data_IF_438570074732
#
_entry.id   IF_438570074732
#
_cell.length_a   1.000
_cell.length_b   1.000
_cell.length_c   1.000
_cell.angle_alpha   90.00
_cell.angle_beta   90.00
_cell.angle_gamma   90.00
#
_symmetry.space_group_name_H-M   'P 1'
#
loop_
_entity.id
_entity.type
_entity.pdbx_description
1 polymer ?
#
# COMPACT_ATOMS: atom_id res chain seq x y z
N UNK A 1 -39.66 -32.49 -25.32
CA UNK A 1 -38.82 -33.50 -26.40
C UNK A 1 -39.18 -32.05 -27.56
N UNK A 2 -38.20 -31.38 -28.48
CA UNK A 2 -38.30 -31.24 -29.72
C UNK A 2 -36.96 -30.44 -29.99
N UNK A 3 -36.25 -31.05 -31.46
CA UNK A 3 -35.32 -30.33 -31.76
C UNK A 3 -35.58 -30.34 -32.76
N UNK A 4 -35.01 -29.09 -33.71
CA UNK A 4 -34.42 -28.88 -34.68
C UNK A 4 -33.06 -27.39 -35.10
N UNK A 5 -32.48 -27.91 -35.94
CA UNK A 5 -31.07 -26.81 -36.34
C UNK A 5 -31.70 -27.25 -38.00
N UNK A 6 -31.34 -25.53 -38.68
CA UNK A 6 -30.65 -25.77 -39.94
C UNK A 6 -30.31 -23.99 -39.96
N UNK A 7 -29.44 -22.98 -40.86
CA UNK A 7 -28.26 -23.50 -41.12
C UNK A 7 -28.03 -22.60 -42.45
N UNK A 8 -26.76 -21.43 -42.46
CA UNK A 8 -26.09 -20.77 -43.31
C UNK A 8 -24.86 -19.88 -43.17
N UNK A 9 -23.94 -19.74 -43.06
CA UNK A 9 -22.93 -19.84 -44.47
C UNK A 9 -23.20 -18.91 -45.32
N UNK A 10 -22.05 -17.78 -45.66
CA UNK A 10 -20.44 -17.75 -45.95
C UNK A 10 -20.41 -16.48 -46.15
N UNK A 11 -18.87 -16.04 -46.13
CA UNK A 11 -17.63 -16.91 -46.24
C UNK A 11 -16.15 -15.77 -46.51
N UNK A 12 -15.12 -16.75 -45.56
CA UNK A 12 -13.98 -16.53 -45.99
C UNK A 12 -13.30 -15.54 -46.62
N UNK A 13 -11.84 -14.50 -46.16
CA UNK A 13 -10.70 -14.16 -46.50
C UNK A 13 -9.54 -14.21 -46.33
N UNK A 14 -8.31 -14.22 -46.61
CA UNK A 14 -7.02 -14.26 -46.29
C UNK A 14 -6.12 -13.19 -46.71
N UNK A 15 -5.09 -13.01 -46.57
CA UNK A 15 -4.01 -13.67 -46.38
C UNK A 15 -2.41 -12.97 -45.54
N UNK A 16 -1.49 -13.65 -45.14
CA UNK A 16 -0.28 -13.30 -45.60
C UNK A 16 0.50 -11.78 -45.05
N UNK A 17 0.93 -12.03 -44.01
CA UNK A 17 3.04 -11.52 -44.23
C UNK A 17 2.97 -12.23 -42.82
N UNK A 18 4.74 -12.53 -43.43
CA UNK A 18 5.63 -12.45 -42.31
C UNK A 18 6.85 -12.47 -42.30
N UNK A 19 8.01 -11.84 -41.61
CA UNK A 19 9.50 -11.57 -42.03
C UNK A 19 9.86 -11.58 -40.66
N UNK A 20 11.22 -12.41 -40.37
CA UNK A 20 12.21 -12.42 -39.64
C UNK A 20 13.31 -11.18 -40.09
N UNK A 21 13.79 -10.56 -39.23
CA UNK A 21 14.95 -9.54 -39.40
C UNK A 21 15.61 -9.65 -37.70
N UNK A 22 17.05 -10.50 -37.56
CA UNK A 22 17.93 -10.13 -36.52
C UNK A 22 19.06 -9.95 -36.65
N UNK A 23 19.72 -9.12 -36.62
CA UNK A 23 21.37 -8.66 -36.44
C UNK A 23 21.20 -7.93 -35.52
N UNK A 24 22.45 -7.58 -34.60
CA UNK A 24 23.28 -6.69 -33.80
C UNK A 24 24.44 -6.02 -34.22
N UNK A 25 25.09 -4.75 -34.05
CA UNK A 25 26.09 -4.54 -33.97
C UNK A 25 26.30 -3.46 -33.37
N UNK A 26 27.59 -3.30 -32.32
CA UNK A 26 28.24 -2.31 -31.45
C UNK A 26 29.20 -1.03 -32.01
N UNK A 27 29.05 -0.24 -31.68
CA UNK A 27 29.94 1.07 -31.93
C UNK A 27 30.90 1.29 -30.82
N UNK A 28 31.85 1.46 -31.42
CA UNK A 28 33.38 1.85 -29.99
C UNK A 28 33.11 2.95 -29.67
N UNK A 29 34.22 2.93 -28.28
CA UNK A 29 34.65 4.11 -27.87
C UNK A 29 35.92 3.62 -28.16
N UNK A 30 36.37 5.47 -27.88
CA UNK A 30 38.29 5.35 -27.91
C UNK A 30 38.36 6.90 -27.06
N UNK A 31 39.21 7.15 -26.79
CA UNK A 31 39.63 8.03 -25.61
C UNK A 31 40.55 9.21 -25.26
N UNK A 32 40.75 9.56 -24.31
CA UNK A 32 42.43 10.16 -24.03
C UNK A 32 42.36 11.50 -23.28
N UNK A 33 43.45 11.43 -22.19
CA UNK A 33 44.50 12.69 -22.15
C UNK A 33 43.66 13.32 -21.25
N UNK A 34 44.02 13.12 -19.71
CA UNK A 34 44.73 13.82 -18.08
C UNK A 34 45.88 14.37 -19.03
N UNK A 35 46.47 15.68 -18.88
CA UNK A 35 46.98 15.74 -16.99
C UNK A 35 46.41 17.25 -16.36
N UNK A 36 46.73 17.28 -15.27
CA UNK A 36 46.17 18.64 -14.21
C UNK A 36 47.19 19.33 -13.77
N UNK A 37 46.96 20.92 -13.29
CA UNK A 37 47.82 21.68 -12.64
C UNK A 37 46.97 22.41 -11.55
N UNK A 38 47.41 22.49 -9.94
CA UNK A 38 47.64 23.50 -9.24
C UNK A 38 46.18 24.77 -9.34
N UNK A 39 46.19 25.48 -7.67
CA UNK A 39 46.27 26.85 -7.78
C UNK A 39 45.07 27.14 -6.53
N UNK A 40 44.79 27.96 -5.17
CA UNK A 40 43.68 28.39 -4.86
C UNK A 40 43.39 30.06 -5.13
N UNK A 41 42.47 30.07 -5.15
CA UNK A 41 41.40 31.09 -5.05
C UNK A 41 40.70 31.30 -3.76
N UNK A 42 40.07 32.88 -3.31
CA UNK A 42 38.85 33.08 -2.84
C UNK A 42 37.50 33.42 -3.82
N UNK A 43 36.35 33.00 -2.84
CA UNK A 43 35.45 33.38 -3.78
C UNK A 43 34.74 34.40 -4.38
N UNK A 44 34.32 34.61 -5.55
CA UNK A 44 33.06 35.18 -6.14
C UNK A 44 31.90 35.38 -5.67
N UNK A 45 31.09 36.31 -4.83
CA UNK A 45 29.60 36.57 -5.14
C UNK A 45 29.28 36.96 -6.57
N UNK A 46 27.62 36.53 -6.54
CA UNK A 46 26.90 37.20 -7.94
C UNK A 46 26.66 36.47 -9.26
N UNK A 47 25.94 35.92 -9.20
CA UNK A 47 25.87 35.21 -11.11
C UNK A 47 24.69 34.71 -10.72
N UNK A 48 23.34 35.46 -11.38
CA UNK A 48 22.07 34.83 -11.65
C UNK A 48 21.96 33.62 -12.64
N UNK A 49 21.38 33.06 -13.29
CA UNK A 49 20.94 32.27 -14.24
C UNK A 49 19.64 31.56 -14.39
N UNK A 50 19.29 32.10 -14.81
CA UNK A 50 17.82 31.29 -15.42
C UNK A 50 16.94 30.44 -15.33
N UNK A 51 15.45 30.24 -15.19
CA UNK A 51 14.46 29.72 -14.90
C UNK A 51 14.80 28.04 -15.28
N UNK A 52 15.32 27.48 -14.30
CA UNK A 52 15.28 25.99 -15.05
C UNK A 52 13.48 25.50 -13.69
N UNK A 53 12.62 25.38 -14.98
CA UNK A 53 11.42 24.96 -14.08
C UNK A 53 12.04 23.24 -13.43
N UNK A 54 12.01 23.34 -12.16
CA UNK A 54 12.26 22.03 -11.41
C UNK A 54 11.52 20.82 -12.42
N UNK A 55 12.52 20.08 -13.29
CA UNK A 55 11.24 19.05 -13.82
C UNK A 55 11.04 17.86 -12.65
N UNK A 56 9.74 17.54 -12.96
CA UNK A 56 9.11 16.62 -11.88
C UNK A 56 9.92 15.80 -11.05
N UNK A 57 10.38 15.99 -10.29
CA UNK A 57 11.18 14.75 -9.36
C UNK A 57 9.93 13.59 -9.00
N UNK A 58 10.13 12.68 -9.44
CA UNK A 58 9.36 11.23 -8.62
C UNK A 58 9.61 11.80 -7.30
N UNK A 59 8.68 11.94 -6.94
CA UNK A 59 8.84 11.66 -5.42
C UNK A 59 10.01 9.66 -4.83
N UNK A 60 10.62 10.15 -3.87
CA UNK A 60 11.42 8.53 -4.03
C UNK A 60 10.61 7.49 -3.88
N UNK A 61 10.52 6.44 -4.36
CA UNK A 61 9.19 5.56 -4.16
C UNK A 61 9.61 4.73 -2.50
N UNK A 62 8.77 5.08 -1.69
CA UNK A 62 8.12 4.87 -0.57
C UNK A 62 8.31 3.42 -0.09
N UNK A 63 9.26 3.22 0.94
CA UNK A 63 9.53 2.01 1.31
C UNK A 63 8.13 1.47 1.20
N UNK A 64 8.45 0.10 0.69
CA UNK A 64 7.25 -1.76 0.91
C UNK A 64 6.84 -1.83 2.40
N UNK A 65 5.91 -0.99 2.64
CA UNK A 65 5.42 -1.88 4.35
C UNK A 65 4.27 -2.29 4.40
N UNK A 66 3.67 -3.40 4.91
CA UNK A 66 2.19 -3.96 4.81
C UNK A 66 1.55 -2.67 4.96
N UNK A 67 -0.01 -2.96 4.11
CA UNK A 67 -0.98 -1.80 4.13
C UNK A 67 -1.54 -2.25 5.93
N UNK A 68 -2.15 -1.31 6.10
CA UNK A 68 -3.12 -1.14 7.79
C UNK A 68 -3.48 -2.02 7.85
N UNK A 69 -4.87 -2.63 6.90
CA UNK A 69 -5.86 -3.22 7.21
C UNK A 69 -6.18 -3.72 5.83
N UNK A 70 -6.77 -5.41 5.81
CA UNK A 70 -7.18 -5.66 5.07
C UNK A 70 -8.86 -5.74 4.91
N UNK A 71 -9.08 -5.20 4.05
CA UNK A 71 -11.18 -4.78 4.23
C UNK A 71 -11.86 -6.38 3.51
N UNK A 72 -11.26 -7.10 2.39
CA UNK A 72 -11.71 -7.41 1.48
C UNK A 72 -10.83 -8.71 0.35
N UNK A 73 -11.04 -9.62 0.48
CA UNK A 73 -10.53 -10.49 -0.42
C UNK A 73 -11.41 -11.57 -1.39
N UNK A 74 -11.52 -11.01 -2.81
CA UNK A 74 -11.80 -11.34 -4.27
C UNK A 74 -10.99 -12.95 -4.35
N UNK A 75 -11.89 -13.55 -5.38
CA UNK A 75 -10.97 -14.21 -6.26
C UNK A 75 -12.05 -14.72 -7.43
N UNK A 76 -11.58 -13.76 -8.40
CA UNK A 76 -12.18 -13.92 -9.84
C UNK A 76 -11.89 -14.84 -10.64
N UNK A 77 -12.58 -16.07 -11.54
CA UNK A 77 -12.11 -16.61 -12.80
C UNK A 77 -12.85 -16.20 -14.06
N UNK A 78 -11.48 -16.15 -14.59
CA UNK A 78 -11.36 -15.80 -16.09
C UNK A 78 -12.36 -16.64 -16.94
N UNK A 79 -13.49 -16.77 -17.56
CA UNK A 79 -14.25 -17.46 -18.01
C UNK A 79 -13.47 -17.64 -19.74
N UNK A 80 -12.15 -17.40 -20.21
CA UNK A 80 -11.39 -17.12 -20.95
C UNK A 80 -10.53 -18.61 -21.81
N UNK A 81 -10.17 -19.39 -22.97
CA UNK A 81 -9.46 -20.24 -22.76
C UNK A 81 -8.40 -19.99 -21.65
N UNK A 82 -7.65 -20.97 -21.35
CA UNK A 82 -6.85 -21.44 -20.51
C UNK A 82 -6.95 -21.01 -18.91
N UNK A 83 -8.14 -20.33 -18.36
CA UNK A 83 -8.77 -20.21 -17.47
C UNK A 83 -8.49 -19.43 -16.25
N UNK A 84 -7.65 -18.38 -16.35
CA UNK A 84 -7.00 -17.70 -14.99
C UNK A 84 -7.92 -17.16 -14.13
N UNK A 85 -7.24 -17.55 -12.70
CA UNK A 85 -7.46 -16.89 -11.54
C UNK A 85 -6.86 -15.49 -11.12
N UNK A 86 -7.80 -14.60 -10.68
CA UNK A 86 -7.55 -13.20 -10.23
C UNK A 86 -7.72 -13.20 -8.84
N UNK A 87 -7.02 -12.78 -8.01
CA UNK A 87 -7.34 -12.22 -6.47
C UNK A 87 -7.39 -10.84 -6.98
N UNK A 88 -8.04 -10.56 -5.67
CA UNK A 88 -8.42 -8.61 -5.82
C UNK A 88 -8.78 -8.59 -4.18
N UNK A 89 -7.69 -7.95 -3.80
CA UNK A 89 -8.04 -7.47 -2.69
C UNK A 89 -8.19 -6.17 -2.26
N UNK A 90 -8.97 -5.96 -1.23
CA UNK A 90 -9.49 -4.15 -0.87
C UNK A 90 -8.55 -4.01 0.65
N UNK A 91 -8.07 -2.86 0.85
CA UNK A 91 -7.50 -2.75 2.02
C UNK A 91 -7.40 -0.90 2.26
N UNK A 92 -7.34 -0.50 4.01
CA UNK A 92 -7.13 0.15 3.95
C UNK A 92 -5.69 0.96 4.46
N UNK A 93 -5.44 2.23 4.15
CA UNK A 93 -4.25 2.45 4.45
C UNK A 93 -4.51 4.24 5.27
N UNK A 94 -3.29 4.87 5.90
CA UNK A 94 -3.33 5.78 7.03
C UNK A 94 -3.61 7.52 6.58
N UNK A 95 -3.27 7.58 5.23
CA UNK A 95 -3.51 8.64 4.46
C UNK A 95 -3.33 8.39 2.41
N UNK A 96 -3.88 9.68 1.91
CA UNK A 96 -3.58 9.27 0.66
C UNK A 96 -2.13 9.33 -0.61
N UNK A 97 -1.21 8.85 0.66
CA UNK A 97 0.11 9.00 0.04
C UNK A 97 0.70 8.28 -0.44
N UNK A 98 -0.01 7.01 0.23
CA UNK A 98 0.31 5.72 0.38
C UNK A 98 0.30 5.36 -1.62
N UNK A 99 1.17 4.68 -2.19
CA UNK A 99 1.32 4.28 -3.52
C UNK A 99 1.56 2.68 -4.00
N UNK A 100 1.67 2.31 -4.92
CA UNK A 100 2.02 0.87 -5.68
C UNK A 100 1.58 -0.09 -4.89
N UNK A 101 0.02 -0.02 -4.67
CA UNK A 101 -0.65 -1.38 -3.81
C UNK A 101 -0.44 -2.37 -4.60
N UNK A 102 0.21 -3.95 -3.65
CA UNK A 102 0.58 -4.88 -4.69
C UNK A 102 0.14 -6.23 -3.35
N UNK A 103 -0.03 -7.69 -4.34
CA UNK A 103 -0.37 -8.49 -3.12
C UNK A 103 1.07 -9.50 -3.55
N UNK A 104 2.08 -9.86 -2.78
CA UNK A 104 3.15 -11.02 -3.08
C UNK A 104 2.93 -12.35 -2.03
N UNK A 105 3.19 -13.20 -2.86
CA UNK A 105 3.27 -14.38 -1.84
C UNK A 105 4.50 -14.90 -1.01
N UNK A 106 3.74 -15.08 0.40
CA UNK A 106 5.08 -15.29 1.06
C UNK A 106 5.98 -16.51 1.10
N UNK A 107 5.52 -17.42 0.97
CA UNK A 107 5.86 -19.23 0.19
C UNK A 107 6.15 -19.24 -1.05
N UNK A 108 7.07 -19.72 -1.48
CA UNK A 108 7.61 -20.06 -2.88
C UNK A 108 7.34 -22.06 -2.87
N UNK A 109 5.76 -22.00 -3.46
CA UNK A 109 5.06 -23.09 -4.07
C UNK A 109 3.79 -23.31 -2.84
N UNK A 110 3.93 -24.85 -2.99
CA UNK A 110 2.50 -25.49 -2.17
C UNK A 110 2.67 -25.17 -0.89
N UNK A 111 1.43 -25.02 -0.16
CA UNK A 111 1.20 -24.59 0.92
C UNK A 111 0.91 -26.21 1.73
N UNK A 112 1.08 -26.55 2.86
CA UNK A 112 0.39 -28.46 3.28
C UNK A 112 -1.01 -27.71 3.74
N UNK A 113 -1.45 -26.91 4.18
CA UNK A 113 -2.62 -26.59 4.09
C UNK A 113 -3.65 -25.95 2.71
N UNK A 114 -2.65 -25.96 2.05
CA UNK A 114 -3.30 -25.63 0.26
C UNK A 114 -3.86 -24.05 0.01
N UNK A 115 -3.36 -23.37 1.19
CA UNK A 115 -3.97 -21.65 1.28
C UNK A 115 -2.59 -20.64 0.48
N UNK A 116 -3.17 -20.72 -0.58
CA UNK A 116 -2.54 -19.05 -1.10
C UNK A 116 -1.75 -17.70 -0.31
N UNK A 117 -0.74 -18.03 0.77
CA UNK A 117 -0.66 -16.53 1.71
C UNK A 117 -0.05 -15.78 1.01
N UNK A 118 -0.20 -14.60 1.36
CA UNK A 118 -0.12 -13.26 0.32
C UNK A 118 0.19 -12.29 1.59
N UNK A 119 0.90 -11.35 1.46
CA UNK A 119 1.08 -10.09 2.16
C UNK A 119 0.50 -8.93 1.17
N UNK A 120 -0.45 -8.41 1.83
CA UNK A 120 -1.24 -7.34 1.14
C UNK A 120 0.43 -5.55 1.55
N UNK A 121 0.82 -5.18 0.68
CA UNK A 121 1.83 -4.16 0.90
C UNK A 121 1.50 -3.40 -0.27
N UNK A 122 2.31 -1.68 0.40
CA UNK A 122 2.26 -0.61 -0.62
C UNK A 122 3.50 0.32 -0.17
N UNK A 123 3.90 1.16 -1.11
CA UNK A 123 4.57 2.18 -0.81
C UNK A 123 4.43 3.18 -0.20
N UNK A 124 4.92 3.16 1.27
CA UNK A 124 4.59 3.88 2.36
C UNK A 124 4.88 5.10 2.04
N UNK A 125 4.46 6.44 2.93
CA UNK A 125 4.66 7.98 2.67
C UNK A 125 6.30 7.95 3.37
N UNK A 126 7.28 9.12 2.99
CA UNK A 126 8.96 8.55 3.76
C UNK A 126 8.49 9.92 5.20
N UNK A 127 7.57 10.51 5.35
CA UNK A 127 7.12 11.57 6.28
C UNK A 127 5.83 11.04 6.82
N UNK A 128 6.09 12.09 8.08
CA UNK A 128 4.81 12.02 8.88
C UNK A 128 3.21 12.74 8.29
N UNK A 129 2.38 12.06 8.39
CA UNK A 129 1.19 11.95 7.22
C UNK A 129 0.31 12.77 9.09
N UNK A 130 -0.48 14.05 8.50
CA UNK A 130 -1.65 14.66 8.98
C UNK A 130 -2.72 13.68 9.03
N UNK A 131 -3.51 14.01 10.67
CA UNK A 131 -5.20 13.23 10.64
C UNK A 131 -5.43 13.38 9.14
N UNK A 132 -6.20 12.33 8.98
CA UNK A 132 -7.46 12.40 8.17
C UNK A 132 -8.34 10.87 7.90
N UNK A 133 -9.07 10.75 7.18
CA UNK A 133 -9.93 9.39 7.07
C UNK A 133 -8.75 8.15 6.13
N UNK A 134 -9.17 7.22 6.84
CA UNK A 134 -8.74 5.86 6.12
C UNK A 134 -8.81 6.35 4.37
N UNK A 135 -8.07 5.65 3.61
CA UNK A 135 -8.29 5.86 2.32
C UNK A 135 -7.74 4.44 1.75
N UNK A 136 -9.16 4.09 0.77
CA UNK A 136 -9.23 2.54 0.35
C UNK A 136 -7.86 2.43 -0.87
N UNK A 137 -7.59 1.11 -0.76
CA UNK A 137 -6.47 0.71 -1.87
C UNK A 137 -7.11 -0.55 -2.31
N UNK A 138 -6.65 -0.98 -3.46
CA UNK A 138 -6.96 -2.38 -3.91
C UNK A 138 -5.68 -2.76 -4.71
N UNK A 139 -5.26 -4.10 -4.60
CA UNK A 139 -4.21 -4.64 -5.11
C UNK A 139 -4.55 -5.62 -5.88
N UNK A 140 -4.14 -5.91 -7.37
CA UNK A 140 -4.64 -7.37 -8.36
C UNK A 140 -4.01 -8.25 -8.44
N UNK A 141 -3.29 -9.78 -8.09
CA UNK A 141 -2.92 -10.60 -8.35
C UNK A 141 -3.27 -12.14 -9.64
N UNK A 142 -2.86 -11.57 -10.91
CA UNK A 142 -3.47 -13.19 -11.82
C UNK A 142 -2.38 -14.16 -10.83
N UNK A 143 -2.92 -15.41 -11.06
CA UNK A 143 -2.26 -16.64 -10.65
C UNK A 143 -2.68 -17.89 -11.80
N UNK A 144 -1.20 -18.01 -12.05
CA UNK A 144 -1.61 -18.77 -13.46
C UNK A 144 -2.42 -20.12 -13.48
N UNK A 145 -2.82 -20.64 -14.33
CA UNK A 145 -3.67 -21.61 -14.67
C UNK A 145 -3.75 -23.20 -13.92
N UNK A 146 -4.38 -23.97 -13.22
CA UNK A 146 -3.82 -24.98 -12.69
C UNK A 146 -3.32 -25.57 -11.34
N UNK A 147 -3.14 -24.03 -10.90
CA UNK A 147 -2.27 -23.54 -9.33
C UNK A 147 -3.23 -24.90 -8.17
N UNK A 148 -2.85 -25.45 -7.29
CA UNK A 148 -2.69 -26.23 -6.14
C UNK A 148 -3.44 -25.85 -5.13
N UNK A 149 -3.75 -23.83 -5.42
CA UNK A 149 -4.61 -23.42 -4.05
C UNK A 149 -6.04 -23.90 -4.31
N UNK A 150 -6.45 -23.98 -2.84
CA UNK A 150 -8.26 -24.19 -2.82
C UNK A 150 -8.54 -22.79 -2.22
N UNK A 151 -7.95 -22.39 -1.14
CA UNK A 151 -7.80 -20.56 -0.45
C UNK A 151 -7.11 -19.83 -0.52
N UNK A 152 -7.58 -18.33 -0.50
CA UNK A 152 -6.35 -17.48 -0.35
C UNK A 152 -6.41 -16.63 0.93
N UNK A 153 -5.50 -16.68 1.83
CA UNK A 153 -4.98 -15.77 3.08
C UNK A 153 -4.46 -14.46 2.28
N UNK A 154 -5.12 -13.32 2.85
CA UNK A 154 -4.01 -12.16 2.64
C UNK A 154 -4.10 -11.23 3.75
N UNK A 155 -2.79 -10.75 4.15
CA UNK A 155 -2.14 -10.12 5.64
C UNK A 155 -1.92 -8.98 5.23
N UNK A 156 -2.07 -8.02 5.99
CA UNK A 156 -2.16 -6.73 6.37
C UNK A 156 -0.84 -6.43 7.79
N UNK A 157 -0.71 -5.58 8.12
CA UNK A 157 0.04 -5.29 9.59
C UNK A 157 -1.27 -5.31 10.44
N UNK A 158 -2.14 -5.40 10.67
CA UNK A 158 -3.00 -5.47 11.70
C UNK A 158 -4.08 -6.43 11.60
N UNK A 159 -4.43 -7.01 10.54
CA UNK A 159 -4.86 -8.51 10.59
C UNK A 159 -4.90 -9.46 8.70
N UNK A 160 -5.55 -10.68 8.90
CA UNK A 160 -5.73 -11.15 8.04
C UNK A 160 -6.79 -11.62 7.35
N UNK A 161 -7.44 -11.63 6.28
CA UNK A 161 -8.20 -12.16 5.55
C UNK A 161 -8.44 -13.58 4.85
N UNK A 162 -8.99 -14.36 5.21
CA UNK A 162 -8.84 -16.01 4.70
C UNK A 162 -10.41 -15.97 3.51
N UNK A 163 -10.10 -15.96 2.44
CA UNK A 163 -11.03 -16.77 1.62
C UNK A 163 -10.86 -18.20 1.55
N UNK A 164 -12.43 -19.14 2.11
CA UNK A 164 -11.67 -20.46 1.98
C UNK A 164 -12.41 -21.30 0.84
N UNK A 165 -12.83 -21.07 0.15
CA UNK A 165 -13.21 -21.60 -1.35
C UNK A 165 -12.69 -20.55 -2.44
N UNK A 166 -12.10 -20.88 -3.41
CA UNK A 166 -11.69 -20.11 -5.08
C UNK A 166 -12.42 -21.01 -6.21
N UNK A 167 -13.22 -20.30 -7.15
CA UNK A 167 -13.50 -18.76 -6.98
C UNK A 167 -14.31 -18.40 -5.83
N UNK A 168 -14.46 -17.28 -5.33
CA UNK A 168 -15.41 -16.50 -4.40
C UNK A 168 -15.14 -15.26 -4.40
N UNK A 169 -15.81 -15.03 -2.49
CA UNK A 169 -15.51 -13.13 -2.18
C UNK A 169 -15.82 -13.62 -0.86
N UNK A 170 -15.08 -13.21 -0.43
CA UNK A 170 -14.98 -12.52 2.04
C UNK A 170 -15.05 -11.00 1.81
N UNK A 171 -15.40 -10.24 3.01
CA UNK A 171 -15.32 -9.00 3.12
C UNK A 171 -15.25 -9.56 5.06
N UNK A 172 -14.87 -8.40 5.64
CA UNK A 172 -14.61 -8.00 7.02
C UNK A 172 -14.99 -6.54 7.11
N UNK A 173 -15.88 -6.14 8.21
CA UNK A 173 -15.70 -5.10 8.65
C UNK A 173 -14.56 -4.39 9.76
N UNK A 174 -14.02 -3.42 8.86
CA UNK A 174 -13.43 -2.78 10.27
C UNK A 174 -14.02 -1.67 11.20
N UNK A 175 -13.42 -1.59 12.31
CA UNK A 175 -14.27 -1.16 13.45
C UNK A 175 -13.14 0.32 13.77
N UNK A 176 -12.36 0.45 13.46
CA UNK A 176 -11.42 1.36 14.12
C UNK A 176 -11.46 2.58 13.86
N UNK A 177 -11.30 3.80 13.80
CA UNK A 177 -11.49 5.46 13.64
C UNK A 177 -10.74 5.66 13.08
N UNK A 178 -10.25 6.55 12.63
CA UNK A 178 -9.11 6.96 11.72
C UNK A 178 -8.75 8.60 12.64
N UNK A 179 -9.30 8.29 13.73
CA UNK A 179 -8.45 9.69 14.36
C UNK A 179 -8.85 11.00 13.77
N UNK A 180 -9.45 11.16 12.93
CA UNK A 180 -9.80 12.52 11.67
C UNK A 180 -10.13 13.75 12.86
N UNK A 181 -10.80 13.23 13.81
CA UNK A 181 -11.72 14.01 14.92
C UNK A 181 -11.31 13.67 16.18
N UNK A 182 -10.16 13.90 16.53
CA UNK A 182 -9.29 13.26 17.88
C UNK A 182 -9.03 14.84 18.51
N UNK A 183 -8.19 15.69 17.96
CA UNK A 183 -7.61 16.47 18.84
C UNK A 183 -8.37 17.53 19.51
N UNK A 184 -8.47 18.12 20.78
CA UNK A 184 -9.15 18.95 21.66
C UNK A 184 -10.18 17.57 22.13
N UNK A 185 -10.09 16.30 22.11
CA UNK A 185 -10.57 15.24 22.81
C UNK A 185 -10.14 14.29 23.85
N UNK A 186 -10.82 14.27 25.13
CA UNK A 186 -10.13 13.39 25.97
C UNK A 186 -9.34 12.07 25.72
N UNK A 187 -8.50 11.91 26.03
CA UNK A 187 -7.83 10.44 25.61
C UNK A 187 -8.39 9.29 26.73
N UNK A 188 -9.09 8.59 27.06
CA UNK A 188 -8.81 7.43 27.57
C UNK A 188 -7.98 6.03 27.09
N UNK A 189 -7.07 5.81 27.92
CA UNK A 189 -6.09 4.70 27.89
C UNK A 189 -7.37 3.16 27.98
N UNK A 190 -6.69 2.41 27.63
CA UNK A 190 -7.31 0.85 27.33
C UNK A 190 -7.40 0.46 29.35
N UNK A 191 -9.03 0.11 29.26
CA UNK A 191 -9.41 0.09 30.58
C UNK A 191 -9.28 0.80 31.83
N UNK A 192 -9.29 2.27 31.81
CA UNK A 192 -9.50 3.30 32.82
C UNK A 192 -10.76 3.63 32.09
N UNK A 193 -11.57 4.19 33.64
CA UNK A 193 -12.50 5.15 33.72
C UNK A 193 -12.16 6.42 32.89
N UNK A 194 -13.41 6.97 32.36
CA UNK A 194 -13.81 8.03 31.73
C UNK A 194 -14.16 8.97 32.81
N UNK A 195 -13.11 10.23 32.40
CA UNK A 195 -13.63 11.75 33.49
C UNK A 195 -15.28 11.68 33.67
N UNK A 196 -15.48 11.71 34.66
CA UNK A 196 -17.12 11.74 34.71
C UNK A 196 -18.11 13.24 34.62
N UNK A 197 -16.93 14.02 33.91
CA UNK A 197 -17.36 15.72 33.43
C UNK A 197 -16.68 15.55 31.93
N UNK A 198 -16.93 15.28 31.14
CA UNK A 198 -16.56 14.59 29.92
C UNK A 198 -17.64 14.09 29.03
N UNK A 199 -18.05 14.46 28.66
CA UNK A 199 -19.04 14.10 27.38
C UNK A 199 -18.86 13.10 26.67
N UNK A 200 -19.53 11.88 26.27
CA UNK A 200 -19.01 10.54 25.69
C UNK A 200 -18.91 10.86 24.33
N UNK A 201 -19.22 11.84 23.49
CA UNK A 201 -18.04 12.00 21.92
C UNK A 201 -17.14 13.42 22.01
N UNK A 202 -16.70 13.82 23.30
CA UNK A 202 -15.48 14.09 23.76
C UNK A 202 -14.84 13.31 24.38
N UNK A 203 -14.30 12.24 23.70
CA UNK A 203 -13.73 10.96 24.32
C UNK A 203 -13.48 9.80 23.23
N UNK A 204 -11.67 10.03 23.23
CA UNK A 204 -11.03 8.97 22.45
C UNK A 204 -10.57 8.06 23.37
N UNK A 205 -11.09 6.60 22.99
CA UNK A 205 -10.54 5.38 23.42
C UNK A 205 -10.02 4.77 22.81
N UNK A 206 -8.61 4.21 23.92
CA UNK A 206 -7.60 3.48 22.40
C UNK A 206 -8.21 2.25 21.98
N UNK A 207 -8.93 1.24 22.93
CA UNK A 207 -10.09 0.03 22.23
C UNK A 207 -10.60 0.86 20.91
N UNK A 208 -10.59 1.78 20.30
CA UNK A 208 -11.32 2.59 19.27
C UNK A 208 -10.24 2.76 18.24
N UNK A 209 -9.13 3.01 18.30
CA UNK A 209 -8.30 3.38 17.79
C UNK A 209 -7.06 2.32 17.18
N UNK A 210 -6.23 1.98 16.00
CA UNK A 210 -5.72 0.79 15.27
C UNK A 210 -4.50 0.94 16.45
N UNK A 211 -4.19 -0.65 16.18
CA UNK A 211 -3.22 -1.59 17.01
C UNK A 211 -2.09 -0.92 17.13
N UNK A 212 -1.04 -0.61 16.58
CA UNK A 212 0.10 0.64 16.87
C UNK A 212 -0.72 1.81 17.09
N UNK A 213 0.10 1.98 17.93
CA UNK A 213 -0.40 3.51 18.65
C UNK A 213 0.92 3.87 19.72
N UNK A 214 1.40 5.33 19.59
CA UNK A 214 2.34 5.99 20.28
C UNK A 214 1.57 7.19 21.24
N UNK A 215 1.88 7.30 22.80
CA UNK A 215 1.48 8.64 23.30
C UNK A 215 2.32 8.80 24.25
N UNK A 216 2.47 9.96 23.73
CA UNK A 216 3.44 11.50 24.53
C UNK A 216 2.82 12.10 25.31
N UNK A 217 3.27 12.08 26.53
CA UNK A 217 2.81 13.33 27.16
C UNK A 217 3.39 14.48 27.69
N UNK A 218 3.04 15.09 28.55
CA UNK A 218 4.36 17.08 28.74
C UNK A 218 5.82 16.94 29.17
N UNK A 219 5.47 15.72 29.98
CA UNK A 219 6.39 15.35 31.07
C UNK A 219 7.14 14.23 30.55
N UNK A 220 6.97 14.07 28.98
CA UNK A 220 7.76 12.52 28.47
C UNK A 220 8.78 12.79 27.23
N UNK A 221 9.79 12.64 27.13
CA UNK A 221 10.83 12.90 25.96
C UNK A 221 10.60 11.58 25.12
N UNK A 222 11.03 11.43 23.98
CA UNK A 222 10.78 10.61 22.79
C UNK A 222 12.07 9.51 22.78
N UNK A 223 12.09 8.46 23.20
CA UNK A 223 13.23 7.35 23.13
C UNK A 223 13.53 7.37 22.15
N UNK A 224 13.02 6.69 21.02
CA UNK A 224 13.35 6.49 20.01
C UNK A 224 12.32 7.05 18.07
N UNK A 225 12.56 7.40 17.72
CA UNK A 225 12.19 8.17 16.26
C UNK A 225 12.48 7.33 14.82
N UNK A 226 12.21 6.39 15.03
CA UNK A 226 12.05 5.40 13.64
C UNK A 226 10.56 5.20 13.53
N UNK A 227 10.35 6.04 12.19
CA UNK A 227 9.12 6.61 11.64
C UNK A 227 8.42 5.23 11.73
N UNK A 228 6.90 4.79 11.63
CA UNK A 228 6.26 3.64 10.70
C UNK A 228 4.94 4.26 10.61
N UNK A 229 4.53 4.22 8.80
CA UNK A 229 3.33 4.87 8.94
C UNK A 229 1.74 4.18 8.95
N UNK A 230 1.81 3.08 9.68
CA UNK A 230 1.00 2.26 10.42
C UNK A 230 0.61 3.26 11.60
N UNK A 231 1.61 3.55 12.36
CA UNK A 231 1.07 4.08 13.67
C UNK A 231 0.68 5.16 14.17
N UNK A 232 -0.22 5.30 14.77
CA UNK A 232 -0.79 6.54 15.13
C UNK A 232 -0.17 7.33 16.46
N UNK A 233 0.78 8.34 16.09
CA UNK A 233 1.25 9.01 17.77
C UNK A 233 -0.12 10.28 18.21
N UNK A 234 -0.41 10.13 19.36
CA UNK A 234 -0.57 11.33 19.90
C UNK A 234 0.00 11.90 21.02
N UNK A 235 -0.37 13.39 20.89
CA UNK A 235 0.33 13.87 21.96
C UNK A 235 -0.68 14.18 22.98
N UNK A 236 -0.35 14.53 23.97
CA UNK A 236 -1.70 14.96 25.49
C UNK A 236 -0.37 16.13 26.15
N UNK A 237 -1.89 17.26 26.49
CA UNK A 237 -1.99 18.23 27.32
C UNK A 237 -1.48 17.52 28.62
N UNK A 238 -1.13 18.29 29.58
CA UNK A 238 -1.74 17.92 31.15
C UNK A 238 -2.77 17.61 31.93
N UNK A 239 -3.83 18.29 31.43
CA UNK A 239 -5.26 17.37 31.33
C UNK A 239 -5.80 16.12 30.79
N UNK A 240 -4.90 15.58 29.52
CA UNK A 240 -5.04 14.72 29.18
C UNK A 240 -5.80 14.40 27.79
N UNK A 241 -6.17 15.42 27.55
CA UNK A 241 -6.29 15.51 25.98
C UNK A 241 -5.35 15.75 24.97
N UNK A 242 -5.92 15.28 23.74
CA UNK A 242 -4.80 15.44 22.61
C UNK A 242 -4.90 16.76 22.17
N UNK A 243 -3.62 17.28 22.14
CA UNK A 243 -3.24 18.53 21.78
C UNK A 243 -2.85 18.75 20.29
N UNK A 244 -2.42 17.28 20.27
CA UNK A 244 -2.01 17.23 18.75
C UNK A 244 -2.06 16.06 18.34
N UNK A 245 -2.09 15.22 16.98
CA UNK A 245 -1.78 13.85 16.40
C UNK A 245 -1.68 13.67 14.84
N UNK A 246 -0.97 12.80 14.70
CA UNK A 246 -0.70 12.64 13.71
C UNK A 246 -0.06 10.87 13.13
N UNK A 247 -0.20 10.41 11.83
CA UNK A 247 0.45 8.99 11.19
C UNK A 247 2.26 9.43 11.23
N UNK A 248 3.11 8.80 11.73
CA UNK A 248 4.80 8.74 11.73
C UNK A 248 5.26 8.50 9.89
#
# INVERSE_FOLDING_TARGET
MTRSTLFATASLLAAICASFGAHAQTGPARPSNTPASTSSGAPPSGGQTSDMAPGSQMAPEGVPLPILFVTSVEVLRSARDGGMDIVRARGLVTSNAWSAPRLLPINAGPTVDGVLDLIFQGNAPQMPSPLGSFMEVEALLPIAPGHPYKAVRVRSSSNAVTLKTIPGFVETKFQKTDCATCVGKYFVAKGQAAPANVPAADIVRQEDLPGDFRVIRPDQGIPNYVLDPNRLTLVLTEDGRISDAGWD
#
